data_IF_417559004827
#
_entry.id   IF_417559004827
#
_cell.length_a   1.000
_cell.length_b   1.000
_cell.length_c   1.000
_cell.angle_alpha   90.00
_cell.angle_beta   90.00
_cell.angle_gamma   90.00
#
_symmetry.space_group_name_H-M   'P 1'
#
loop_
_entity.id
_entity.type
_entity.pdbx_description
1 polymer ?
#
# COMPACT_ATOMS: atom_id res chain seq x y z
N UNK A 1 -12.58 -9.00 20.97
CA UNK A 1 -12.66 -7.68 20.66
C UNK A 1 -11.49 -6.99 20.95
N UNK A 2 -9.81 -7.58 19.91
CA UNK A 2 -8.82 -6.66 19.98
C UNK A 2 -8.44 -5.53 19.81
N UNK A 3 -8.06 -4.48 20.26
CA UNK A 3 -7.89 -3.43 19.95
C UNK A 3 -6.86 -3.59 19.06
N UNK A 4 -6.43 -3.18 17.68
CA UNK A 4 -5.59 -3.09 16.84
C UNK A 4 -4.76 -1.96 17.16
N UNK A 5 -3.65 -2.51 17.53
CA UNK A 5 -2.29 -1.63 18.21
C UNK A 5 -1.82 -1.36 17.01
N UNK A 6 -1.43 -0.12 16.52
CA UNK A 6 -1.35 0.93 15.52
C UNK A 6 0.09 0.78 16.22
N UNK A 7 0.69 0.33 15.74
CA UNK A 7 2.33 0.66 15.54
C UNK A 7 3.15 1.15 14.90
N UNK A 8 3.87 2.34 15.58
CA UNK A 8 4.46 3.36 14.94
C UNK A 8 5.84 2.88 14.46
N UNK A 9 5.96 2.75 13.35
CA UNK A 9 7.57 2.49 12.82
C UNK A 9 8.09 3.44 12.13
N UNK A 10 9.35 3.53 11.65
CA UNK A 10 10.32 4.49 11.15
C UNK A 10 11.32 3.56 10.40
N UNK A 11 11.09 4.59 8.87
CA UNK A 11 11.69 4.65 7.81
C UNK A 11 12.39 5.74 7.21
N UNK A 12 13.78 5.62 7.49
CA UNK A 12 14.88 7.06 7.51
C UNK A 12 13.71 8.64 8.46
N UNK A 13 14.03 9.12 8.39
CA UNK A 13 13.36 10.49 8.79
C UNK A 13 11.94 10.30 9.54
N UNK A 14 11.27 9.48 8.09
CA UNK A 14 9.64 9.82 8.53
C UNK A 14 9.04 8.77 9.33
N UNK A 15 8.07 9.35 10.09
CA UNK A 15 7.56 8.38 11.02
C UNK A 15 6.47 7.73 10.35
N UNK A 16 5.82 6.26 10.02
CA UNK A 16 5.00 5.59 9.74
C UNK A 16 3.72 4.74 10.53
N UNK A 17 2.45 5.30 11.09
CA UNK A 17 1.65 4.36 10.97
C UNK A 17 1.10 3.27 10.00
N UNK A 18 1.88 2.18 10.58
CA UNK A 18 0.99 0.68 9.70
C UNK A 18 -0.44 0.36 9.84
N UNK A 19 -0.76 0.45 9.22
CA UNK A 19 -2.24 0.27 8.77
C UNK A 19 -2.80 -0.98 8.82
N UNK A 20 -3.67 -2.05 9.24
CA UNK A 20 -3.46 -3.47 8.96
C UNK A 20 -4.68 -3.22 7.42
N UNK A 21 -4.66 -4.00 6.32
CA UNK A 21 -5.57 -4.14 5.63
C UNK A 21 -6.22 -5.58 5.60
N UNK A 22 -7.80 -4.85 5.79
CA UNK A 22 -8.50 -6.08 5.91
C UNK A 22 -9.42 -6.57 4.73
N UNK A 23 -8.71 -7.66 4.03
CA UNK A 23 -9.23 -7.91 1.98
C UNK A 23 -10.63 -8.70 2.88
N UNK A 24 -12.45 -7.81 2.77
CA UNK A 24 -13.06 -8.79 2.87
C UNK A 24 -13.13 -10.07 1.55
N UNK A 25 -13.82 -10.73 1.89
CA UNK A 25 -14.03 -11.82 0.67
C UNK A 25 -14.95 -10.80 -0.38
N UNK A 26 -14.82 -10.79 -1.53
CA UNK A 26 -15.86 -10.53 -2.40
C UNK A 26 -16.58 -11.38 -3.31
N UNK A 27 -17.90 -11.55 -3.95
CA UNK A 27 -18.37 -11.95 -5.23
C UNK A 27 -17.44 -12.24 -6.06
N UNK A 28 -17.65 -12.67 -7.16
CA UNK A 28 -16.67 -12.67 -8.30
C UNK A 28 -17.08 -11.63 -9.42
N UNK A 29 -18.37 -11.43 -8.83
CA UNK A 29 -19.37 -10.67 -9.83
C UNK A 29 -18.16 -8.91 -9.10
N UNK A 30 -18.38 -8.78 -8.11
CA UNK A 30 -18.32 -7.47 -7.62
C UNK A 30 -16.65 -7.13 -7.21
N UNK A 31 -15.96 -8.62 -7.27
CA UNK A 31 -14.30 -9.10 -7.68
C UNK A 31 -13.41 -8.24 -9.11
N UNK A 32 -14.65 -8.69 -10.42
CA UNK A 32 -14.34 -8.44 -11.60
C UNK A 32 -14.42 -7.07 -11.65
N UNK A 33 -15.61 -6.54 -11.50
CA UNK A 33 -16.37 -4.99 -11.61
C UNK A 33 -15.19 -3.85 -10.67
N UNK A 34 -14.74 -4.54 -9.16
CA UNK A 34 -13.87 -3.73 -8.89
C UNK A 34 -12.29 -3.73 -9.06
N UNK A 35 -12.07 -4.99 -9.88
CA UNK A 35 -10.90 -4.86 -10.57
C UNK A 35 -10.81 -4.14 -11.90
N UNK A 36 -11.36 -4.07 -12.60
CA UNK A 36 -11.89 -2.83 -14.12
C UNK A 36 -11.59 -1.52 -13.11
N UNK A 37 -12.63 -1.00 -12.38
CA UNK A 37 -12.71 0.10 -12.16
C UNK A 37 -10.76 0.69 -11.19
N UNK A 38 -10.34 -0.19 -10.83
CA UNK A 38 -9.28 -0.46 -9.96
C UNK A 38 -8.02 -0.08 -11.56
N UNK A 39 -8.35 -0.51 -12.39
CA UNK A 39 -7.44 -0.82 -13.43
C UNK A 39 -7.50 0.67 -14.52
N UNK A 40 -9.11 0.69 -14.61
CA UNK A 40 -9.46 2.17 -15.07
C UNK A 40 -9.22 3.51 -14.31
N UNK A 41 -9.25 3.60 -13.20
CA UNK A 41 -9.09 4.82 -12.65
C UNK A 41 -8.18 5.05 -11.54
N UNK A 42 -7.72 3.73 -11.00
CA UNK A 42 -6.18 3.99 -10.20
C UNK A 42 -5.10 3.38 -9.94
N UNK A 43 -5.09 2.20 -11.16
CA UNK A 43 -3.61 1.91 -11.83
C UNK A 43 -3.04 2.81 -12.23
N UNK A 44 -3.38 3.77 -13.27
CA UNK A 44 -2.44 4.57 -13.85
C UNK A 44 -2.39 6.09 -13.53
N UNK A 45 -2.64 6.16 -12.20
CA UNK A 45 -2.16 7.24 -11.22
C UNK A 45 -0.87 6.97 -10.11
N UNK A 46 -0.86 5.39 -10.16
CA UNK A 46 0.22 5.10 -9.17
C UNK A 46 1.56 5.11 -9.41
N UNK A 47 3.04 5.32 -8.79
CA UNK A 47 3.93 5.39 -8.97
C UNK A 47 4.40 4.74 -7.69
N UNK A 48 4.91 3.31 -8.59
CA UNK A 48 5.86 2.29 -8.28
C UNK A 48 7.08 2.98 -7.71
N UNK A 49 8.05 2.35 -6.65
CA UNK A 49 8.86 2.94 -6.17
C UNK A 49 9.79 1.73 -5.69
N UNK A 50 10.93 0.96 -6.37
CA UNK A 50 11.40 0.07 -5.83
C UNK A 50 12.75 0.68 -4.87
N UNK A 51 12.66 0.02 -3.26
CA UNK A 51 13.41 1.11 -2.54
C UNK A 51 14.79 -0.32 -2.34
N UNK A 52 15.42 0.53 -2.23
CA UNK A 52 17.19 -0.32 -2.10
C UNK A 52 18.09 1.03 -1.36
N UNK A 53 19.22 0.51 -2.12
CA UNK A 53 20.92 1.98 -1.36
C UNK A 53 20.79 2.81 -1.84
N UNK A 54 20.40 2.74 -3.40
CA UNK A 54 20.67 4.16 -4.23
C UNK A 54 19.03 4.56 -4.34
N UNK A 55 18.35 4.03 -4.15
CA UNK A 55 16.96 4.41 -4.29
C UNK A 55 16.00 4.90 -2.72
N UNK A 56 16.24 5.30 -1.86
CA UNK A 56 15.92 5.69 -0.99
C UNK A 56 14.18 6.00 -0.58
N UNK A 57 13.39 5.74 -0.03
CA UNK A 57 12.47 6.26 0.51
C UNK A 57 12.15 7.73 0.52
N UNK A 58 11.44 8.36 -0.72
CA UNK A 58 11.83 9.87 -0.78
C UNK A 58 10.90 10.64 0.58
N UNK A 59 11.58 11.90 0.50
CA UNK A 59 10.17 12.63 1.79
C UNK A 59 9.10 12.97 1.44
N UNK A 60 8.48 12.39 2.02
CA UNK A 60 6.69 12.04 2.51
C UNK A 60 6.36 13.47 3.18
N UNK A 61 5.18 14.16 2.41
CA UNK A 61 4.52 14.94 3.78
C UNK A 61 3.58 14.47 4.74
N UNK A 62 3.51 14.77 5.83
CA UNK A 62 2.66 14.15 6.71
C UNK A 62 1.07 14.36 6.18
N UNK A 63 0.42 12.86 6.55
CA UNK A 63 -0.71 12.59 6.01
C UNK A 63 -0.51 11.76 4.74
N UNK A 64 0.56 11.31 3.88
CA UNK A 64 0.54 11.10 2.85
C UNK A 64 0.08 9.26 3.32
N UNK A 65 -0.18 8.62 2.34
CA UNK A 65 -0.67 7.03 2.67
C UNK A 65 0.20 6.57 1.10
N UNK A 66 0.09 5.34 1.69
CA UNK A 66 1.46 4.64 0.68
C UNK A 66 1.03 2.94 0.81
N UNK A 67 1.52 1.98 0.56
CA UNK A 67 1.41 0.91 0.76
C UNK A 67 3.25 0.11 0.49
N UNK A 68 4.08 -0.18 1.72
CA UNK A 68 4.85 -1.26 1.54
C UNK A 68 4.80 -2.36 0.46
N UNK A 69 5.36 -2.94 -0.39
CA UNK A 69 5.32 -4.25 -1.16
C UNK A 69 6.25 -5.03 -0.57
N UNK A 70 6.12 -5.90 -0.11
CA UNK A 70 7.41 -7.01 0.20
C UNK A 70 7.90 -8.30 -1.33
N UNK A 71 8.72 -8.59 -1.98
CA UNK A 71 8.99 -9.58 -2.60
C UNK A 71 9.26 -10.72 -2.77
N UNK A 72 9.10 -11.73 -3.51
CA UNK A 72 9.61 -13.21 -2.63
C UNK A 72 10.90 -13.65 -3.89
N UNK A 73 12.18 -13.34 -3.11
CA UNK A 73 13.29 -14.12 -3.68
C UNK A 73 14.15 -14.45 -2.89
N UNK A 74 14.59 -15.53 -3.31
CA UNK A 74 15.70 -16.41 -2.14
C UNK A 74 16.73 -15.47 -2.04
N UNK A 75 17.73 -14.56 -2.09
CA UNK A 75 19.25 -14.02 -1.74
C UNK A 75 18.97 -12.65 -0.89
N UNK A 76 18.00 -12.05 -1.59
CA UNK A 76 17.93 -10.46 -0.91
C UNK A 76 16.36 -9.81 -0.71
N UNK A 77 16.08 -9.76 0.13
CA UNK A 77 14.73 -9.56 1.01
C UNK A 77 15.01 -7.48 0.32
N UNK A 78 13.81 -7.79 -0.68
CA UNK A 78 13.56 -6.49 -1.89
C UNK A 78 12.12 -5.98 -1.50
N UNK A 79 11.97 -4.85 -1.22
CA UNK A 79 10.74 -3.87 -0.96
C UNK A 79 10.40 -2.46 -1.40
N UNK A 80 9.00 -2.59 -2.50
CA UNK A 80 8.60 -1.77 -3.16
C UNK A 80 7.94 -0.80 -2.15
N UNK A 81 7.75 0.44 -2.91
CA UNK A 81 6.83 1.41 -1.79
C UNK A 81 5.73 1.93 -3.36
N UNK A 82 4.20 1.56 -2.99
CA UNK A 82 3.01 2.42 -3.78
C UNK A 82 2.92 3.52 -3.26
N UNK A 83 2.75 4.72 -3.62
CA UNK A 83 2.72 5.44 -2.95
C UNK A 83 0.89 6.16 -3.41
N UNK A 84 -0.05 6.71 -2.56
CA UNK A 84 -0.91 6.76 -3.18
C UNK A 84 -1.48 8.33 -3.34
N UNK A 85 -1.55 8.75 -4.55
CA UNK A 85 -1.59 10.23 -5.04
C UNK A 85 -3.08 10.68 -4.33
N UNK A 86 -2.68 12.11 -3.82
CA UNK A 86 -4.19 12.59 -2.74
C UNK A 86 -5.46 13.19 -3.94
N UNK A 87 -4.67 13.31 -5.06
CA UNK A 87 -5.99 13.26 -6.32
C UNK A 87 -6.95 11.83 -6.41
N UNK A 88 -6.27 10.62 -5.78
CA UNK A 88 -7.21 9.91 -6.20
C UNK A 88 -8.90 9.73 -5.52
N UNK A 89 -10.01 9.58 -5.79
CA UNK A 89 -10.67 8.61 -4.48
C UNK A 89 -10.30 8.30 -3.23
N UNK A 90 -10.94 8.59 -1.78
CA UNK A 90 -10.56 7.93 -0.94
C UNK A 90 -11.18 6.34 -0.78
N UNK A 91 -12.28 6.86 -1.35
CA UNK A 91 -12.84 5.28 -1.52
C UNK A 91 -13.40 4.90 -3.28
N UNK A 92 -13.00 3.90 -3.36
CA UNK A 92 -13.11 3.01 -4.51
C UNK A 92 -14.80 2.65 -4.89
N UNK A 93 -15.71 3.08 -5.47
CA UNK A 93 -17.10 2.55 -4.93
C UNK A 93 -17.80 1.82 -6.93
N UNK A 94 -18.35 0.56 -6.53
CA UNK A 94 -18.50 0.15 -7.85
C UNK A 94 -20.10 -0.05 -7.31
N UNK A 95 -21.03 0.14 -8.43
CA UNK A 95 -22.46 0.58 -8.55
C UNK A 95 -23.30 -0.24 -9.47
N UNK A 96 -24.58 -0.62 -8.65
CA UNK A 96 -25.63 -1.68 -9.44
C UNK A 96 -26.61 -0.67 -9.10
N UNK A 97 -27.86 -1.71 -9.99
CA UNK A 97 -28.96 -0.73 -9.93
C UNK A 97 -29.54 -0.91 -8.25
N UNK A 98 -29.38 -1.79 -7.06
CA UNK A 98 -30.33 -1.82 -6.01
C UNK A 98 -28.81 -1.56 -5.02
N UNK A 99 -27.66 -1.89 -5.23
CA UNK A 99 -26.69 -1.55 -4.11
C UNK A 99 -25.27 -0.92 -4.83
N UNK A 100 -24.87 -0.82 -3.64
CA UNK A 100 -23.15 -0.30 -3.95
C UNK A 100 -22.33 -0.83 -2.96
N UNK A 101 -21.00 -1.15 -3.41
CA UNK A 101 -19.95 -1.75 -2.92
C UNK A 101 -18.35 -0.95 -2.73
N UNK A 102 -18.65 0.24 -1.71
CA UNK A 102 -17.23 1.14 -1.58
C UNK A 102 -16.16 0.47 -0.57
N UNK A 103 -14.91 0.29 -1.15
CA UNK A 103 -13.58 -0.04 -0.77
C UNK A 103 -12.35 1.30 -0.49
N UNK A 104 -11.88 1.48 0.27
CA UNK A 104 -10.61 2.13 0.46
C UNK A 104 -10.05 1.97 -0.41
N UNK A 105 -9.12 2.95 -0.93
CA UNK A 105 -8.22 3.18 -2.13
C UNK A 105 -7.03 2.55 -2.14
N UNK A 106 -6.61 1.88 -0.85
CA UNK A 106 -5.66 1.53 -0.41
C UNK A 106 -5.51 0.21 -0.66
N UNK A 107 -7.15 -0.56 0.23
CA UNK A 107 -7.23 -1.92 0.39
C UNK A 107 -7.41 -2.11 -1.37
N UNK A 108 -8.03 -1.50 -2.21
CA UNK A 108 -7.82 -1.80 -3.74
C UNK A 108 -6.68 -1.97 -4.31
N UNK A 109 -5.59 -1.11 -3.80
CA UNK A 109 -4.08 -1.15 -4.57
C UNK A 109 -3.96 -2.55 -3.76
N UNK A 110 -3.94 -2.57 -2.00
CA UNK A 110 -3.47 -4.23 -1.80
C UNK A 110 -4.26 -5.39 -2.52
N UNK A 111 -4.74 -5.39 -2.61
CA UNK A 111 -6.17 -6.31 -3.51
C UNK A 111 -4.96 -6.30 -4.89
N UNK A 112 -4.89 -5.86 -5.52
CA UNK A 112 -4.39 -5.44 -6.76
C UNK A 112 -3.15 -5.19 -7.34
N UNK A 113 -2.47 -5.41 -5.74
CA UNK A 113 -1.09 -5.06 -6.22
C UNK A 113 -0.08 -5.77 -7.06
N UNK A 114 -0.37 -6.71 -7.00
CA UNK A 114 0.28 -7.92 -8.11
C UNK A 114 -0.02 -7.38 -9.63
N UNK A 115 -0.26 -6.38 -9.82
CA UNK A 115 -0.64 -5.61 -11.47
C UNK A 115 0.25 -4.45 -11.21
N UNK A 116 0.64 -4.06 -10.30
CA UNK A 116 1.86 -2.92 -10.06
C UNK A 116 3.10 -3.53 -10.80
N UNK A 117 3.47 -4.99 -9.74
CA UNK A 117 4.87 -5.66 -10.30
C UNK A 117 4.75 -6.72 -10.91
N UNK A 118 4.66 -6.68 -12.05
CA UNK A 118 4.59 -8.10 -13.22
C UNK A 118 5.82 -8.71 -13.32
N UNK A 119 6.85 -8.27 -12.78
CA UNK A 119 8.61 -8.80 -13.06
C UNK A 119 8.30 -9.25 -11.34
N UNK A 120 7.79 -9.40 -10.69
CA UNK A 120 8.11 -9.86 -9.12
C UNK A 120 7.31 -10.48 -8.46
N UNK A 121 7.32 -11.89 -8.26
CA UNK A 121 6.26 -12.17 -7.40
C UNK A 121 5.90 -11.17 -6.04
N UNK A 122 4.62 -10.75 -5.83
CA UNK A 122 4.71 -10.27 -4.20
C UNK A 122 4.40 -10.97 -3.30
N UNK A 123 4.98 -11.35 -2.00
CA UNK A 123 5.12 -11.68 -0.79
C UNK A 123 3.87 -11.58 -0.18
N UNK A 124 3.66 -9.95 0.20
CA UNK A 124 3.24 -9.34 1.28
C UNK A 124 3.15 -8.14 0.72
N UNK A 125 2.08 -7.41 1.17
CA UNK A 125 1.99 -5.83 1.62
C UNK A 125 0.80 -5.00 2.75
N UNK A 126 1.44 -3.78 3.08
CA UNK A 126 1.37 -2.86 4.57
C UNK A 126 0.68 -1.56 3.68
N UNK A 127 -0.51 -1.27 4.23
CA UNK A 127 -0.61 0.25 4.02
C UNK A 127 0.32 0.91 5.21
N UNK A 128 0.50 2.26 5.14
CA UNK A 128 0.84 2.92 5.87
C UNK A 128 0.32 4.40 5.88
N UNK A 129 0.40 5.05 6.95
CA UNK A 129 0.41 6.72 6.56
C UNK A 129 0.87 6.97 7.73
N UNK A 130 1.76 8.45 7.21
CA UNK A 130 3.31 9.23 7.43
C UNK A 130 2.32 10.49 8.80
N UNK A 131 2.42 10.13 9.53
CA UNK A 131 2.33 10.71 10.76
C UNK A 131 2.54 12.04 11.25
N UNK A 132 4.14 11.84 11.10
CA UNK A 132 5.35 13.07 11.35
C UNK A 132 6.48 12.43 10.97
N UNK A 133 6.99 13.81 9.85
CA UNK A 133 8.15 14.24 9.20
C UNK A 133 9.19 14.40 9.77
N UNK A 134 10.22 14.13 10.66
CA UNK A 134 11.05 14.60 11.81
C UNK A 134 12.61 15.33 10.58
N UNK A 135 13.58 15.83 10.81
CA UNK A 135 14.70 15.85 10.14
C UNK A 135 15.66 14.67 10.44
N UNK A 136 16.33 14.50 9.37
CA UNK A 136 16.71 13.04 9.11
C UNK A 136 18.44 12.25 9.60
N UNK A 137 17.82 11.81 10.45
CA UNK A 137 19.01 10.84 10.72
C UNK A 137 19.13 9.54 10.41
N UNK A 138 20.26 9.16 9.88
CA UNK A 138 20.55 7.83 8.65
C UNK A 138 20.15 6.56 9.56
N UNK A 139 18.74 5.65 8.98
CA UNK A 139 18.50 3.94 9.81
C UNK A 139 18.69 3.44 8.83
N UNK A 140 18.91 2.37 9.00
CA UNK A 140 18.82 0.87 8.25
C UNK A 140 17.65 0.57 8.49
N UNK A 141 16.79 -0.04 6.96
CA UNK A 141 16.11 -0.66 6.67
C UNK A 141 16.13 -1.77 7.71
N UNK A 142 14.75 -1.88 8.59
CA UNK A 142 14.28 -3.22 9.60
C UNK A 142 13.06 -3.22 8.67
N UNK A 143 12.72 -4.11 8.13
CA UNK A 143 11.43 -5.00 7.81
C UNK A 143 11.41 -5.92 9.05
N UNK A 144 10.88 -5.92 10.32
CA UNK A 144 10.25 -6.79 11.04
C UNK A 144 10.21 -7.94 10.27
N UNK A 145 10.35 -9.41 10.54
CA UNK A 145 9.80 -10.41 10.00
C UNK A 145 8.06 -10.32 10.59
N UNK A 146 7.35 -10.39 9.63
CA UNK A 146 6.01 -10.21 9.71
C UNK A 146 5.21 -11.52 9.91
N UNK A 147 6.08 -12.55 10.80
CA UNK A 147 4.83 -13.77 10.78
C UNK A 147 3.36 -13.27 10.48
#
# INVERSE_FOLDING_TARGET
MERSSLQKRRVGATSFELCPIVLEPLAQSDASLLARSFREQVLPALTPIALDHTHPLPDLPAGSIGLFVRFRRTSEQRVGVVLVPPLLPQWLTVWYPERSIAVRVEHAIARYVSDLFTTLPVEKSWSFRVTRTDEAEQLRFVIPNVA
#
